data_IF_219580497834
#
_entry.id   IF_219580497834
#
_cell.length_a   1.000
_cell.length_b   1.000
_cell.length_c   1.000
_cell.angle_alpha   90.00
_cell.angle_beta   90.00
_cell.angle_gamma   90.00
#
_symmetry.space_group_name_H-M   'P 1'
#
loop_
_entity.id
_entity.type
_entity.pdbx_description
1 polymer ?
#
# COMPACT_ATOMS: atom_id res chain seq x y z
N UNK A 1 -12.21 -11.04 17.46
CA UNK A 1 -10.29 -11.16 17.66
C UNK A 1 -9.63 -9.77 16.91
N UNK A 2 -9.69 -8.71 17.37
CA UNK A 2 -9.45 -7.47 17.28
C UNK A 2 -7.41 -7.46 17.12
N UNK A 3 -7.38 -7.40 15.53
CA UNK A 3 -5.64 -6.95 14.98
C UNK A 3 -5.92 -5.88 14.55
N UNK A 4 -6.06 -5.04 15.45
CA UNK A 4 -5.57 -3.32 15.49
C UNK A 4 -4.09 -3.62 16.25
N UNK A 5 -3.02 -3.75 16.22
CA UNK A 5 -2.06 -3.51 16.71
C UNK A 5 -1.54 -2.64 16.24
N UNK A 6 -1.12 -1.28 16.37
CA UNK A 6 -0.67 0.10 16.86
C UNK A 6 0.76 0.23 15.27
N UNK A 7 0.87 1.57 15.05
CA UNK A 7 2.09 2.11 15.25
C UNK A 7 1.76 3.62 14.94
N UNK A 8 2.24 4.51 15.75
CA UNK A 8 2.17 5.83 15.05
C UNK A 8 3.44 5.61 14.98
N UNK A 9 3.96 6.29 13.87
CA UNK A 9 5.34 6.75 13.96
C UNK A 9 6.42 6.10 13.05
N UNK A 10 6.67 4.98 12.49
CA UNK A 10 7.10 4.66 10.99
C UNK A 10 6.80 5.38 10.12
N UNK A 11 7.25 6.11 9.48
CA UNK A 11 7.38 6.32 7.71
C UNK A 11 7.23 4.98 6.70
N UNK A 12 6.30 4.90 6.03
CA UNK A 12 6.25 3.66 5.16
C UNK A 12 7.39 3.62 4.24
N UNK A 13 7.57 2.92 3.90
CA UNK A 13 8.52 2.43 2.88
C UNK A 13 8.48 3.58 1.35
N UNK A 14 6.85 4.21 1.05
CA UNK A 14 6.78 4.81 0.36
C UNK A 14 6.38 6.27 0.33
N UNK A 15 6.59 6.68 1.60
CA UNK A 15 6.39 7.85 1.94
C UNK A 15 8.36 8.46 1.86
N UNK A 16 9.09 7.11 2.59
CA UNK A 16 10.82 7.00 2.47
C UNK A 16 10.65 7.87 0.83
N UNK A 17 10.60 6.62 0.56
CA UNK A 17 10.96 7.22 -1.36
C UNK A 17 10.61 8.08 -1.89
N UNK A 18 9.12 8.85 -1.62
CA UNK A 18 8.82 10.14 -2.01
C UNK A 18 9.45 10.99 -1.65
N UNK A 19 10.15 11.28 -0.62
CA UNK A 19 10.69 12.03 0.05
C UNK A 19 12.46 11.98 -0.81
N UNK A 20 12.71 10.75 -0.71
CA UNK A 20 13.85 10.54 -1.24
C UNK A 20 13.97 11.49 -2.83
N UNK A 21 12.61 10.82 -3.43
CA UNK A 21 12.71 11.60 -5.48
C UNK A 21 12.59 13.27 -4.97
N UNK A 22 12.01 13.25 -4.16
CA UNK A 22 11.70 14.95 -4.48
C UNK A 22 13.01 15.59 -3.88
N UNK A 23 14.19 15.01 -3.13
CA UNK A 23 15.46 15.66 -2.53
C UNK A 23 16.45 15.28 -3.76
N UNK A 24 16.60 14.73 -4.66
CA UNK A 24 17.20 13.84 -5.30
C UNK A 24 18.25 15.35 -6.30
N UNK A 25 17.66 16.00 -6.19
CA UNK A 25 18.40 16.92 -6.83
C UNK A 25 19.29 17.81 -6.55
N UNK A 26 20.74 17.42 -7.28
CA UNK A 26 22.06 17.61 -6.84
C UNK A 26 22.54 16.89 -4.78
N UNK A 27 22.22 15.71 -4.90
CA UNK A 27 22.29 14.90 -4.10
C UNK A 27 23.24 13.16 -4.67
N UNK A 28 23.81 12.62 -4.37
CA UNK A 28 24.12 11.16 -4.35
C UNK A 28 23.04 10.27 -3.70
N UNK A 29 21.93 9.80 -5.23
CA UNK A 29 21.28 8.90 -4.29
C UNK A 29 21.52 7.81 -3.35
N UNK A 30 22.88 7.15 -3.54
CA UNK A 30 23.46 6.57 -2.62
C UNK A 30 23.57 6.97 -1.17
N UNK A 31 23.80 8.05 -0.91
CA UNK A 31 23.80 8.38 0.07
C UNK A 31 21.99 9.00 0.91
N UNK A 32 21.13 9.23 0.04
CA UNK A 32 20.19 9.45 0.30
C UNK A 32 18.99 7.53 0.38
N UNK A 33 19.57 7.32 -0.06
CA UNK A 33 19.16 5.60 0.16
C UNK A 33 19.02 5.42 1.91
N UNK A 34 20.57 5.58 2.28
CA UNK A 34 21.34 5.16 2.91
C UNK A 34 20.69 5.61 4.63
N UNK A 35 20.50 6.96 4.19
CA UNK A 35 19.80 8.30 5.38
C UNK A 35 18.69 7.94 5.33
N UNK A 36 17.46 6.95 4.11
CA UNK A 36 16.05 7.32 4.44
C UNK A 36 15.79 5.26 5.18
N UNK A 37 17.24 4.66 5.19
CA UNK A 37 17.15 3.61 5.57
C UNK A 37 16.28 2.35 4.43
N UNK A 38 16.35 2.80 3.21
CA UNK A 38 15.63 1.94 1.82
C UNK A 38 16.24 1.47 0.90
N UNK A 39 16.11 0.57 0.52
CA UNK A 39 16.76 -0.33 -0.50
C UNK A 39 17.00 0.06 -1.70
N UNK A 40 18.02 -0.24 -2.92
CA UNK A 40 17.64 0.75 -3.89
C UNK A 40 16.48 -0.07 -4.30
N UNK A 41 16.30 -1.35 -4.72
CA UNK A 41 15.23 -1.82 -5.65
C UNK A 41 13.30 -1.47 -4.99
N UNK A 42 13.71 -1.41 -3.15
CA UNK A 42 12.65 -0.75 -2.40
C UNK A 42 11.87 1.10 -3.79
N UNK A 43 13.02 1.60 -3.63
CA UNK A 43 13.13 2.84 -3.96
C UNK A 43 12.57 3.19 -5.48
N UNK A 44 13.49 1.86 -6.79
CA UNK A 44 12.87 1.96 -7.93
C UNK A 44 11.43 1.55 -8.00
N UNK A 45 10.79 0.58 -7.17
CA UNK A 45 9.34 0.16 -7.19
C UNK A 45 8.73 1.71 -7.06
N UNK A 46 9.04 2.29 -5.62
CA UNK A 46 8.08 3.15 -5.39
C UNK A 46 8.27 4.05 -6.34
N UNK A 47 9.32 4.49 -6.57
CA UNK A 47 9.07 5.59 -7.96
C UNK A 47 8.68 5.47 -9.09
N UNK A 48 8.16 4.06 -9.44
CA UNK A 48 8.01 3.46 -10.89
C UNK A 48 6.28 3.34 -10.70
N UNK A 49 5.83 3.75 -9.24
CA UNK A 49 4.22 3.29 -8.50
C UNK A 49 4.07 4.53 -8.26
N UNK A 50 4.14 5.51 -8.21
CA UNK A 50 3.51 6.92 -8.05
C UNK A 50 2.50 7.36 -8.37
N UNK A 51 2.69 7.45 -9.69
CA UNK A 51 1.72 7.93 -10.63
C UNK A 51 0.86 6.62 -11.32
N UNK A 52 1.22 5.50 -10.61
CA UNK A 52 -0.04 4.55 -10.53
C UNK A 52 -0.99 4.42 -10.14
N UNK A 53 -2.32 4.36 -10.31
CA UNK A 53 -3.36 4.50 -9.08
C UNK A 53 -3.22 2.75 -8.38
N UNK A 54 -3.44 3.25 -7.16
CA UNK A 54 -3.13 1.46 -6.59
C UNK A 54 -4.53 0.37 -7.57
N UNK A 55 -3.92 -0.03 -8.51
CA UNK A 55 -4.93 -1.34 -9.34
C UNK A 55 -6.06 -1.95 -8.37
N UNK A 56 -5.52 -2.24 -7.21
CA UNK A 56 -6.70 -2.93 -6.44
C UNK A 56 -7.47 -2.16 -4.95
N UNK A 57 -7.70 -0.69 -5.10
CA UNK A 57 -8.26 0.31 -4.61
C UNK A 57 -9.36 -0.14 -4.95
N UNK A 58 -10.26 -0.19 -6.18
CA UNK A 58 -11.58 -0.27 -6.43
C UNK A 58 -12.25 -1.73 -5.74
N UNK A 59 -11.64 -3.02 -6.13
CA UNK A 59 -11.31 -3.94 -5.66
C UNK A 59 -11.40 -4.34 -3.93
N UNK A 60 -10.26 -3.73 -3.71
CA UNK A 60 -9.86 -3.04 -2.13
C UNK A 60 -11.32 -2.87 -1.33
N UNK A 61 -11.88 -1.96 -2.36
CA UNK A 61 -13.31 -1.56 -1.71
C UNK A 61 -14.55 -2.18 -1.87
N UNK A 62 -14.69 -2.62 -2.67
CA UNK A 62 -15.96 -4.05 -2.88
C UNK A 62 -15.77 -5.24 -2.13
N UNK A 63 -14.44 -5.53 -1.72
CA UNK A 63 -14.53 -6.78 -0.78
C UNK A 63 -14.69 -6.26 0.75
N UNK A 64 -14.12 -4.91 1.09
CA UNK A 64 -15.00 -4.11 2.36
C UNK A 64 -16.51 -4.19 2.34
N UNK A 65 -17.20 -3.53 1.03
CA UNK A 65 -18.49 -3.47 1.03
C UNK A 65 -19.27 -4.76 0.96
N UNK A 66 -19.07 -5.71 0.91
CA UNK A 66 -19.31 -7.19 0.49
C UNK A 66 -19.14 -7.84 2.10
N UNK A 67 -17.78 -7.38 2.90
CA UNK A 67 -17.78 -7.89 4.36
C UNK A 67 -18.67 -7.08 4.95
N UNK A 68 -18.80 -5.84 5.23
CA UNK A 68 -19.53 -5.20 5.73
C UNK A 68 -21.41 -5.14 5.84
N UNK A 69 -21.50 -5.41 4.46
CA UNK A 69 -23.00 -5.71 4.21
C UNK A 69 -23.37 -7.27 4.90
N UNK A 70 -22.31 -7.99 5.13
CA UNK A 70 -22.85 -9.47 5.80
C UNK A 70 -22.22 -9.31 7.71
N UNK A 71 -21.88 -8.09 7.68
CA UNK A 71 -21.32 -7.94 9.14
C UNK A 71 -20.55 -8.76 9.75
N UNK A 72 -19.63 -8.59 8.67
CA UNK A 72 -18.19 -8.96 9.38
C UNK A 72 -18.41 -11.19 8.49
N UNK A 73 -19.57 -12.00 8.97
CA UNK A 73 -19.74 -13.24 8.72
C UNK A 73 -18.94 -13.66 7.45
N UNK A 74 -18.98 -13.02 6.16
CA UNK A 74 -18.62 -13.95 5.48
C UNK A 74 -17.16 -13.87 4.83
N UNK A 75 -16.69 -15.42 5.54
CA UNK A 75 -15.19 -15.88 4.94
C UNK A 75 -14.72 -15.84 3.67
N UNK A 76 -13.95 -15.54 3.26
CA UNK A 76 -13.10 -15.52 2.34
C UNK A 76 -13.58 -16.14 0.51
N UNK A 77 -13.98 -16.97 0.90
CA UNK A 77 -14.54 -17.88 -0.33
C UNK A 77 -16.14 -16.99 -0.50
N UNK A 78 -16.93 -16.31 0.56
CA UNK A 78 -18.01 -15.91 0.24
C UNK A 78 -17.82 -14.87 -0.73
N UNK A 79 -17.18 -14.14 0.07
CA UNK A 79 -16.85 -12.43 -0.83
C UNK A 79 -16.30 -12.96 -2.32
N UNK A 80 -15.16 -14.25 -1.87
CA UNK A 80 -15.10 -14.47 -3.61
C UNK A 80 -16.41 -14.79 -4.27
N UNK A 81 -17.42 -15.56 -4.07
CA UNK A 81 -18.38 -15.77 -5.20
C UNK A 81 -19.12 -14.90 -5.18
N UNK A 82 -19.44 -13.53 -4.06
CA UNK A 82 -20.38 -12.59 -4.14
C UNK A 82 -19.46 -11.68 -5.41
N UNK A 83 -18.47 -11.64 -5.28
CA UNK A 83 -17.80 -10.93 -6.44
C UNK A 83 -17.51 -11.19 -7.55
N UNK A 84 -18.03 -13.02 -7.58
CA UNK A 84 -18.40 -13.46 -9.13
C UNK A 84 -20.08 -12.86 -9.52
N UNK A 85 -20.39 -12.61 -8.61
CA UNK A 85 -22.03 -12.45 -8.61
C UNK A 85 -22.63 -11.22 -8.91
N UNK A 86 -20.98 -10.46 -8.78
CA UNK A 86 -21.43 -8.82 -8.98
C UNK A 86 -20.76 -8.09 -10.08
N UNK A 87 -19.84 -9.20 -10.92
CA UNK A 87 -19.08 -9.01 -11.69
C UNK A 87 -17.80 -8.40 -11.79
#
# INVERSE_FOLDING_TARGET
MEYLSSKQGEFSKQDKAQVVYEIRHGVTMKVLLHLADIQRSTYCYWVGNFDCPNPDMELKGFIQAIYDEHEGLYVYRHISDELKNRG
#
